data_IF_914662940276
#
_entry.id   IF_914662940276
#
_cell.length_a   1.000
_cell.length_b   1.000
_cell.length_c   1.000
_cell.angle_alpha   90.00
_cell.angle_beta   90.00
_cell.angle_gamma   90.00
#
_symmetry.space_group_name_H-M   'P 1'
#
loop_
_entity.id
_entity.type
_entity.pdbx_description
1 polymer ?
#
# COMPACT_ATOMS: atom_id res chain seq x y z
N UNK A 1 3.42 30.77 -18.03
CA UNK A 1 3.43 29.49 -17.71
C UNK A 1 2.24 29.22 -16.83
N UNK A 2 1.76 27.87 -17.07
CA UNK A 2 0.45 27.26 -16.42
C UNK A 2 0.82 26.81 -14.74
N UNK A 3 0.34 26.86 -13.76
CA UNK A 3 0.11 26.03 -12.46
C UNK A 3 -0.62 25.52 -11.75
N UNK A 4 -0.41 24.50 -11.07
CA UNK A 4 -0.70 23.21 -10.47
C UNK A 4 -0.99 23.74 -8.90
N UNK A 5 -1.65 23.19 -8.40
CA UNK A 5 -1.38 23.13 -6.63
C UNK A 5 -0.75 21.80 -6.37
N UNK A 6 0.24 21.88 -5.57
CA UNK A 6 0.99 20.65 -5.32
C UNK A 6 1.47 21.36 -4.01
N UNK A 7 1.29 19.82 -2.92
CA UNK A 7 2.23 19.48 -1.73
C UNK A 7 3.82 19.47 -1.76
N UNK A 8 4.42 20.57 -0.94
CA UNK A 8 5.64 20.50 -1.23
C UNK A 8 6.54 20.35 0.21
N UNK A 9 7.34 18.92 0.42
CA UNK A 9 8.13 18.92 1.83
C UNK A 9 9.65 19.84 1.73
N UNK A 10 10.15 20.94 2.69
CA UNK A 10 11.36 20.93 2.19
C UNK A 10 12.50 20.58 3.03
N UNK A 11 12.18 19.90 4.28
CA UNK A 11 12.95 19.37 5.47
C UNK A 11 11.80 18.58 5.95
N UNK A 12 12.49 17.07 6.85
CA UNK A 12 11.69 16.43 7.02
C UNK A 12 11.50 17.01 8.31
N UNK A 13 10.04 16.07 9.20
CA UNK A 13 9.30 16.48 10.18
C UNK A 13 7.85 16.02 10.21
N UNK A 14 6.94 16.81 11.31
CA UNK A 14 5.89 15.95 11.38
C UNK A 14 4.89 16.78 10.17
N UNK A 15 3.13 16.15 9.83
CA UNK A 15 3.00 16.86 9.06
C UNK A 15 2.57 18.05 8.75
N UNK A 16 3.05 18.85 9.73
CA UNK A 16 2.48 20.34 9.01
C UNK A 16 3.94 20.86 8.27
N UNK A 17 4.77 19.91 7.99
CA UNK A 17 6.29 20.21 6.98
C UNK A 17 5.45 19.81 5.24
N UNK A 18 4.15 19.70 5.25
CA UNK A 18 3.40 19.53 3.92
C UNK A 18 3.12 20.32 3.68
N UNK A 19 3.60 21.34 2.61
CA UNK A 19 3.18 22.95 2.50
C UNK A 19 2.09 22.91 1.38
N UNK A 20 1.13 23.57 0.97
CA UNK A 20 0.38 24.05 -0.09
C UNK A 20 1.15 24.63 -1.15
N UNK A 21 1.27 24.72 -2.17
CA UNK A 21 1.72 25.71 -3.11
C UNK A 21 1.59 25.97 -4.47
N UNK A 22 1.73 27.03 -5.17
CA UNK A 22 1.35 26.99 -6.32
C UNK A 22 3.19 26.77 -7.51
N UNK A 23 2.99 25.87 -8.30
CA UNK A 23 4.20 25.64 -9.23
C UNK A 23 3.85 25.21 -10.25
N UNK A 24 4.79 25.51 -11.20
CA UNK A 24 4.90 25.67 -12.42
C UNK A 24 4.21 23.78 -12.83
N UNK A 25 3.53 23.72 -14.00
CA UNK A 25 3.29 22.40 -14.39
C UNK A 25 4.40 22.09 -15.37
N UNK A 26 4.80 20.55 -14.78
CA UNK A 26 6.19 19.92 -15.54
C UNK A 26 5.74 20.58 -17.20
N UNK A 27 6.92 20.47 -17.70
CA UNK A 27 7.03 20.34 -19.32
C UNK A 27 7.14 18.68 -19.39
N UNK A 28 6.76 18.61 -20.55
CA UNK A 28 6.74 17.22 -21.24
C UNK A 28 8.45 17.34 -21.60
N UNK A 29 8.97 15.68 -21.14
CA UNK A 29 10.20 15.33 -21.79
C UNK A 29 10.32 13.57 -22.71
N UNK A 30 10.98 13.75 -23.16
CA UNK A 30 11.07 12.85 -24.16
C UNK A 30 11.60 11.57 -23.38
N UNK A 31 10.55 10.31 -23.69
CA UNK A 31 10.44 9.09 -22.71
C UNK A 31 9.38 9.16 -21.56
N UNK A 32 8.98 10.24 -21.24
CA UNK A 32 7.74 10.92 -19.88
C UNK A 32 6.42 10.77 -20.59
N UNK A 33 5.53 11.04 -19.71
CA UNK A 33 4.06 11.73 -19.66
C UNK A 33 3.71 12.42 -18.74
N UNK A 34 3.17 13.22 -19.13
CA UNK A 34 2.39 13.84 -18.24
C UNK A 34 1.17 13.30 -17.81
N UNK A 35 0.54 13.43 -16.47
CA UNK A 35 -0.73 12.64 -15.65
C UNK A 35 -1.13 13.96 -14.89
N UNK A 36 -2.66 14.31 -15.98
CA UNK A 36 -3.58 15.01 -14.90
C UNK A 36 -3.93 13.73 -13.71
N UNK A 37 -3.87 14.54 -12.40
CA UNK A 37 -4.23 13.42 -11.65
C UNK A 37 -5.47 13.65 -10.98
N UNK A 38 -6.29 12.69 -10.88
CA UNK A 38 -7.54 12.30 -10.20
C UNK A 38 -7.85 12.34 -9.01
N UNK A 39 -6.91 11.06 -8.04
CA UNK A 39 -6.67 10.87 -6.87
C UNK A 39 -5.38 10.14 -6.53
N UNK A 40 -4.84 10.11 -5.38
CA UNK A 40 -4.06 9.13 -5.35
C UNK A 40 -4.81 8.19 -3.81
N UNK A 41 -3.57 7.34 -2.83
CA UNK A 41 -3.39 6.83 -2.07
C UNK A 41 -2.76 7.92 -1.33
N UNK A 42 -2.68 7.41 0.15
CA UNK A 42 -1.80 7.65 1.21
C UNK A 42 -0.97 6.42 2.12
N UNK A 43 0.00 6.01 2.02
CA UNK A 43 0.84 5.29 2.47
C UNK A 43 2.21 5.72 3.57
N UNK A 44 2.38 4.44 4.54
CA UNK A 44 3.46 4.46 5.33
C UNK A 44 4.82 5.08 4.45
N UNK A 45 4.95 4.29 3.58
CA UNK A 45 6.37 4.63 2.87
C UNK A 45 6.33 6.56 2.60
N UNK A 46 5.43 7.26 2.50
CA UNK A 46 5.52 8.34 2.54
C UNK A 46 5.63 9.11 3.41
N UNK A 47 5.35 8.55 4.89
CA UNK A 47 5.12 8.57 6.07
C UNK A 47 6.41 8.72 6.30
N UNK A 48 7.51 7.45 6.31
CA UNK A 48 8.88 7.55 6.64
C UNK A 48 9.68 8.74 5.16
N UNK A 49 8.99 8.85 4.57
CA UNK A 49 9.87 9.92 3.91
C UNK A 49 9.98 10.86 4.57
N UNK A 50 8.82 11.58 4.79
CA UNK A 50 8.28 12.93 5.16
C UNK A 50 9.23 13.00 6.60
N UNK A 51 9.25 12.05 7.32
CA UNK A 51 10.27 11.75 8.38
C UNK A 51 11.36 11.79 8.43
N UNK A 52 12.42 11.57 7.08
CA UNK A 52 13.52 11.80 6.91
C UNK A 52 14.16 10.44 7.20
N UNK A 53 12.91 9.06 7.18
CA UNK A 53 14.05 7.93 7.12
C UNK A 53 14.03 7.07 5.71
N UNK A 54 13.85 7.69 4.65
CA UNK A 54 14.57 7.62 3.38
C UNK A 54 15.66 8.44 2.59
N UNK A 55 16.78 7.73 3.27
CA UNK A 55 17.60 8.63 2.80
C UNK A 55 18.49 8.65 1.72
N UNK A 56 17.83 8.59 0.75
CA UNK A 56 18.05 8.52 -0.82
C UNK A 56 16.91 10.13 -1.25
N UNK A 57 16.09 10.42 -0.67
CA UNK A 57 15.36 11.82 -0.98
C UNK A 57 15.93 12.91 -0.70
N UNK A 58 15.99 13.61 -1.38
CA UNK A 58 16.58 15.46 -1.33
C UNK A 58 15.41 16.05 -1.28
N UNK A 59 15.17 16.79 -0.32
CA UNK A 59 14.45 18.03 -0.45
C UNK A 59 14.91 19.00 -1.09
N UNK A 60 14.02 20.50 -1.75
CA UNK A 60 12.64 19.95 -1.71
C UNK A 60 12.09 19.25 -2.41
N UNK A 61 10.83 18.12 -1.98
CA UNK A 61 10.03 17.15 -2.82
C UNK A 61 8.92 17.39 -2.65
N UNK A 62 8.22 16.98 -4.25
CA UNK A 62 6.71 16.75 -3.82
C UNK A 62 6.29 14.99 -3.61
N UNK A 63 5.82 14.77 -2.38
CA UNK A 63 6.00 12.80 -2.19
C UNK A 63 4.79 12.69 -2.94
N UNK A 64 4.49 11.20 -2.74
CA UNK A 64 3.38 10.41 -3.08
C UNK A 64 4.00 9.63 -4.40
N UNK A 65 3.72 8.31 -3.80
CA UNK A 65 4.31 7.30 -4.89
C UNK A 65 3.31 6.34 -5.49
N UNK A 66 1.91 6.70 -5.98
CA UNK A 66 1.17 6.52 -6.36
C UNK A 66 0.34 7.14 -6.72
N UNK A 67 -0.88 7.00 -8.38
CA UNK A 67 -1.51 8.03 -8.39
C UNK A 67 -2.25 6.91 -9.63
N UNK A 68 -3.64 7.85 -9.76
CA UNK A 68 -4.92 7.27 -10.67
C UNK A 68 -5.09 8.98 -12.09
N UNK A 69 -4.95 9.06 -12.81
CA UNK A 69 -5.32 9.77 -13.41
C UNK A 69 -5.87 9.21 -15.20
N UNK A 70 -5.62 10.75 -15.74
CA UNK A 70 -5.66 10.64 -17.46
C UNK A 70 -4.03 11.66 -17.73
N UNK A 71 -4.27 10.50 -18.92
CA UNK A 71 -2.99 11.39 -19.51
C UNK A 71 -3.09 12.58 -19.92
N UNK A 72 -2.24 13.59 -19.62
CA UNK A 72 -2.37 15.02 -20.37
C UNK A 72 -1.54 15.47 -21.47
N UNK A 73 -0.66 14.93 -21.23
CA UNK A 73 0.21 14.80 -22.58
C UNK A 73 1.53 13.82 -22.58
N UNK A 74 1.92 13.25 -23.83
CA UNK A 74 2.76 11.79 -23.61
C UNK A 74 4.01 11.64 -24.93
N UNK A 75 4.97 11.22 -24.67
CA UNK A 75 5.23 10.75 -25.84
C UNK A 75 5.40 9.61 -26.28
N UNK A 76 4.31 8.59 -25.67
CA UNK A 76 4.12 7.27 -25.49
C UNK A 76 3.43 7.04 -26.78
N UNK A 77 4.08 6.66 -27.62
CA UNK A 77 3.20 6.24 -29.14
C UNK A 77 1.62 5.67 -28.99
N UNK A 78 1.38 4.60 -28.29
CA UNK A 78 0.36 3.56 -27.59
C UNK A 78 -0.47 4.10 -26.48
N UNK A 79 -0.25 5.41 -26.31
CA UNK A 79 -0.93 6.30 -25.18
C UNK A 79 -2.11 7.43 -25.73
N UNK A 80 -3.32 7.48 -25.88
CA UNK A 80 -3.99 8.52 -26.50
C UNK A 80 -4.04 9.45 -24.79
N UNK A 81 -4.13 10.94 -25.28
CA UNK A 81 -4.40 12.20 -24.44
C UNK A 81 -5.95 11.61 -23.64
N UNK A 82 -6.47 11.93 -22.50
CA UNK A 82 -7.86 11.64 -21.56
C UNK A 82 -7.69 9.72 -21.60
N UNK A 83 -6.68 9.15 -21.98
CA UNK A 83 -6.91 7.45 -21.76
C UNK A 83 -6.38 7.76 -19.45
N UNK A 84 -7.45 6.70 -19.10
CA UNK A 84 -7.34 6.18 -17.67
C UNK A 84 -6.02 5.70 -17.54
N UNK A 85 -5.34 6.21 -16.92
CA UNK A 85 -3.95 4.88 -16.28
C UNK A 85 -4.01 5.52 -14.64
N UNK A 86 -3.01 4.35 -13.96
CA UNK A 86 -2.73 4.39 -13.07
C UNK A 86 -0.62 4.24 -13.27
N UNK A 87 -0.38 4.38 -11.79
CA UNK A 87 1.43 4.62 -11.38
C UNK A 87 1.49 4.35 -10.27
N UNK A 88 2.63 3.34 -9.50
CA UNK A 88 3.12 3.40 -8.86
C UNK A 88 4.23 2.87 -8.61
N UNK A 89 4.99 3.11 -7.09
CA UNK A 89 6.51 3.31 -7.03
C UNK A 89 7.32 3.90 -7.92
N UNK A 90 8.44 3.28 -8.47
CA UNK A 90 9.68 3.80 -9.42
C UNK A 90 10.30 4.94 -9.32
N UNK A 91 10.70 4.85 -7.96
CA UNK A 91 11.22 5.95 -7.50
C UNK A 91 10.16 7.51 -7.71
N UNK A 92 8.61 7.41 -8.18
CA UNK A 92 8.23 8.56 -7.85
C UNK A 92 7.63 9.11 -6.23
N UNK A 93 8.06 10.52 -6.26
CA UNK A 93 7.82 11.19 -4.98
C UNK A 93 8.82 11.34 -4.16
N UNK A 94 10.53 10.12 -4.84
CA UNK A 94 11.69 9.76 -4.27
C UNK A 94 13.05 10.88 -5.30
N UNK A 95 13.25 10.02 -6.02
CA UNK A 95 13.94 10.20 -6.67
C UNK A 95 13.73 11.86 -8.08
N UNK A 96 12.54 11.69 -8.08
CA UNK A 96 11.66 13.05 -8.86
C UNK A 96 10.22 12.83 -8.27
N UNK A 97 9.34 14.33 -8.64
CA UNK A 97 8.59 14.57 -7.98
C UNK A 97 7.60 13.83 -8.12
N UNK A 98 6.41 13.61 -7.21
CA UNK A 98 5.70 12.53 -6.61
C UNK A 98 3.99 13.06 -7.23
N UNK A 99 3.13 12.47 -6.85
CA UNK A 99 1.58 12.76 -6.92
C UNK A 99 0.78 13.68 -6.42
N UNK A 100 1.55 14.36 -5.11
CA UNK A 100 0.91 15.03 -4.07
C UNK A 100 0.47 16.18 -4.93
N UNK A 101 -0.02 16.47 -5.94
CA UNK A 101 0.16 17.65 -6.96
C UNK A 101 -1.16 17.44 -7.98
N UNK A 102 -1.77 18.45 -8.70
CA UNK A 102 -2.60 18.36 -9.88
C UNK A 102 -1.80 17.19 -10.65
N UNK A 103 -0.92 17.73 -11.38
CA UNK A 103 0.04 16.90 -12.18
C UNK A 103 1.26 16.40 -12.16
N UNK A 104 1.64 14.75 -12.81
CA UNK A 104 2.57 14.23 -12.02
C UNK A 104 3.60 14.08 -13.67
N UNK A 105 4.63 14.28 -13.75
CA UNK A 105 5.48 13.43 -14.53
C UNK A 105 6.44 12.35 -14.36
N UNK A 106 5.70 11.42 -15.55
CA UNK A 106 6.55 10.05 -15.25
C UNK A 106 7.06 9.21 -16.49
N UNK A 107 8.18 8.35 -16.00
CA UNK A 107 8.63 7.96 -16.76
C UNK A 107 7.13 6.95 -17.76
N UNK A 108 7.31 6.69 -19.09
CA UNK A 108 6.66 5.94 -20.08
C UNK A 108 6.48 4.39 -19.57
N UNK A 109 7.55 3.87 -18.71
CA UNK A 109 7.52 2.86 -18.20
C UNK A 109 6.59 2.61 -17.04
N UNK A 110 6.54 3.31 -16.40
CA UNK A 110 5.70 3.68 -15.35
C UNK A 110 3.87 3.88 -15.06
N UNK A 111 3.66 3.86 -16.53
CA UNK A 111 2.40 4.39 -16.81
C UNK A 111 1.66 2.97 -17.18
N UNK A 112 1.10 2.63 -16.16
CA UNK A 112 -0.51 1.24 -16.79
C UNK A 112 -1.81 1.86 -16.93
N UNK A 113 -1.77 1.64 -18.28
CA UNK A 113 -3.34 1.24 -18.19
C UNK A 113 -4.36 0.72 -17.81
N UNK A 114 -5.56 1.17 -17.81
CA UNK A 114 -6.45 0.23 -16.97
C UNK A 114 -8.00 0.52 -17.36
N UNK A 115 -8.60 -0.78 -17.30
CA UNK A 115 -9.74 -0.88 -17.83
C UNK A 115 -10.76 -0.73 -16.98
N UNK A 116 -11.67 -0.24 -16.18
CA UNK A 116 -12.46 -0.42 -15.17
C UNK A 116 -13.55 0.68 -15.00
N UNK A 117 -14.84 -0.18 -14.70
CA UNK A 117 -15.74 0.58 -13.81
C UNK A 117 -16.04 1.15 -12.19
N UNK A 118 -14.56 1.29 -12.06
CA UNK A 118 -14.41 2.02 -10.13
C UNK A 118 -14.81 3.54 -11.07
N UNK A 119 -15.07 4.06 -9.49
CA UNK A 119 -15.06 5.67 -9.74
C UNK A 119 -13.48 6.01 -9.45
N UNK A 120 -13.43 7.21 -9.49
CA UNK A 120 -12.17 7.78 -9.40
C UNK A 120 -11.40 7.35 -7.84
N UNK A 121 -12.68 8.01 -6.76
CA UNK A 121 -12.58 7.33 -5.45
C UNK A 121 -12.45 5.93 -4.81
N UNK A 122 -12.93 4.97 -5.84
CA UNK A 122 -12.28 3.87 -5.60
C UNK A 122 -11.09 3.14 -6.60
N UNK A 123 -11.12 3.74 -7.23
CA UNK A 123 -9.73 3.51 -8.14
C UNK A 123 -8.69 4.29 -7.34
N UNK A 124 -8.65 4.79 -6.70
CA UNK A 124 -7.55 5.77 -5.90
C UNK A 124 -6.69 5.29 -4.62
N UNK A 125 -7.85 4.07 -4.37
CA UNK A 125 -7.41 2.99 -3.15
C UNK A 125 -7.17 1.70 -3.72
N UNK A 126 -6.98 1.59 -4.92
CA UNK A 126 -6.10 0.20 -5.30
C UNK A 126 -4.64 -0.26 -5.34
N UNK A 127 -4.28 1.08 -6.56
CA UNK A 127 -2.63 1.00 -7.05
C UNK A 127 -1.65 0.29 -6.16
N UNK A 128 -1.21 0.92 -5.46
CA UNK A 128 -0.50 0.25 -4.33
C UNK A 128 -1.01 -0.41 -3.47
N UNK A 129 -2.03 -0.57 -2.72
CA UNK A 129 -2.31 -1.14 -1.81
C UNK A 129 -2.60 -2.61 -1.78
N UNK A 130 -3.78 -2.52 -3.33
CA UNK A 130 -3.85 -3.94 -3.76
C UNK A 130 -3.31 -4.73 -4.41
N UNK A 131 -2.21 -3.95 -4.89
CA UNK A 131 -0.84 -4.46 -6.37
C UNK A 131 -0.40 -5.27 -4.67
N UNK A 132 0.38 -4.77 -3.89
CA UNK A 132 0.75 -5.24 -3.20
C UNK A 132 0.46 -6.54 -1.89
N UNK A 133 -1.08 -6.37 -1.51
CA UNK A 133 -2.18 -7.58 -1.65
C UNK A 133 -2.01 -8.49 -1.95
N UNK A 134 -2.39 -8.36 -3.45
CA UNK A 134 -2.25 -9.24 -4.48
C UNK A 134 -0.71 -10.11 -4.68
N UNK A 135 0.14 -9.82 -4.79
CA UNK A 135 1.20 -10.10 -4.84
C UNK A 135 1.28 -11.08 -3.72
N UNK A 136 1.55 -10.66 -2.68
CA UNK A 136 1.21 -11.05 -1.04
C UNK A 136 0.64 -12.69 -0.85
N UNK A 137 -0.79 -12.29 -1.72
CA UNK A 137 -1.87 -13.49 -2.00
C UNK A 137 -1.31 -14.42 -2.53
N UNK A 138 -0.73 -14.06 -3.94
CA UNK A 138 -0.16 -15.03 -4.71
C UNK A 138 1.30 -15.72 -4.03
N UNK A 139 1.85 -14.99 -3.38
CA UNK A 139 3.46 -15.69 -3.04
C UNK A 139 2.89 -16.88 -1.55
N UNK A 140 1.84 -16.31 -0.48
CA UNK A 140 1.28 -17.24 0.16
C UNK A 140 0.33 -18.56 -0.16
N UNK A 141 0.32 -18.22 -1.76
CA UNK A 141 -0.14 -20.27 -2.83
C UNK A 141 -1.30 -20.04 -1.35
N UNK A 142 -2.49 -18.99 -1.31
CA UNK A 142 -3.60 -19.54 -0.72
C UNK A 142 -4.45 -20.14 -1.13
N UNK A 143 -4.89 -21.15 -0.24
CA UNK A 143 -5.96 -22.38 -0.55
C UNK A 143 -6.95 -22.29 0.40
N UNK A 144 -8.67 -22.97 -0.53
CA UNK A 144 -9.86 -22.82 0.36
C UNK A 144 -9.28 -23.80 1.77
N UNK A 145 -9.70 -23.26 2.52
CA UNK A 145 -9.61 -23.82 4.29
C UNK A 145 -8.63 -23.59 5.00
N UNK A 146 -7.26 -22.63 4.27
CA UNK A 146 -6.36 -22.11 4.93
C UNK A 146 -6.78 -21.63 5.82
N UNK A 147 -5.95 -21.34 7.23
CA UNK A 147 -6.17 -21.01 8.13
C UNK A 147 -5.15 -19.85 8.36
N UNK A 148 -5.60 -18.03 7.92
CA UNK A 148 -4.69 -17.15 7.86
C UNK A 148 -4.56 -16.21 9.07
N UNK A 149 -3.28 -15.83 9.30
CA UNK A 149 -2.94 -14.34 10.32
C UNK A 149 -2.32 -13.33 9.17
N UNK A 150 -3.08 -12.54 9.17
CA UNK A 150 -2.79 -11.10 9.09
C UNK A 150 -2.25 -10.35 10.47
N UNK A 151 -0.80 -10.15 10.06
CA UNK A 151 -0.24 -9.25 11.24
C UNK A 151 -0.71 -7.49 10.66
N UNK A 152 -0.54 -6.39 11.66
CA UNK A 152 -1.00 -5.04 11.41
C UNK A 152 -2.22 -5.30 10.84
N UNK A 153 -3.52 -6.00 10.85
CA UNK A 153 -4.76 -6.14 10.71
C UNK A 153 -5.80 -4.65 10.15
N UNK A 154 -5.07 -3.71 10.90
CA UNK A 154 -5.88 -2.18 10.58
C UNK A 154 -5.37 -1.24 9.44
N UNK A 155 -4.00 -1.95 8.92
CA UNK A 155 -3.25 -1.48 7.76
C UNK A 155 -4.08 -1.45 6.57
N UNK A 156 -3.73 -0.92 5.39
CA UNK A 156 -4.54 -0.37 4.46
C UNK A 156 -4.18 -1.81 3.53
N UNK A 157 -3.06 -2.24 3.73
CA UNK A 157 -2.20 -3.61 3.35
C UNK A 157 -2.95 -5.15 3.70
N UNK A 158 -3.16 -4.89 4.72
CA UNK A 158 -4.32 -6.17 6.08
C UNK A 158 -5.36 -6.43 5.48
N UNK A 159 -6.01 -4.87 5.42
CA UNK A 159 -7.59 -4.93 4.81
C UNK A 159 -7.93 -5.44 3.54
N UNK A 160 -6.94 -5.11 2.51
CA UNK A 160 -6.88 -5.19 1.09
C UNK A 160 -7.16 -6.48 0.83
N UNK A 161 -6.16 -7.31 1.18
CA UNK A 161 -5.16 -8.52 1.69
C UNK A 161 -6.82 -9.64 2.04
N UNK A 162 -7.02 -9.49 3.30
CA UNK A 162 -8.23 -9.69 3.79
C UNK A 162 -9.80 -9.18 2.96
N UNK A 163 -9.98 -8.30 2.64
CA UNK A 163 -11.17 -8.33 0.89
C UNK A 163 -11.35 -9.14 0.26
N UNK A 164 -9.34 -9.61 -0.65
CA UNK A 164 -9.28 -10.13 -1.79
C UNK A 164 -9.45 -12.15 -1.30
N UNK A 165 -8.84 -12.08 -0.35
CA UNK A 165 -8.97 -13.37 0.45
C UNK A 165 -10.71 -14.20 0.50
N UNK A 166 -11.33 -13.08 1.35
CA UNK A 166 -12.72 -13.18 1.07
C UNK A 166 -13.53 -13.28 0.28
N UNK A 167 -13.23 -12.38 -1.29
CA UNK A 167 -14.13 -12.37 -1.95
C UNK A 167 -13.87 -13.56 -2.72
N UNK A 168 -12.90 -13.98 -2.96
CA UNK A 168 -12.55 -15.47 -3.80
C UNK A 168 -12.80 -16.64 -2.41
N UNK A 169 -12.39 -16.72 -1.62
CA UNK A 169 -12.73 -17.77 -0.58
C UNK A 169 -13.43 -17.31 0.44
N UNK A 170 -14.49 -17.37 0.33
CA UNK A 170 -15.44 -16.72 2.04
C UNK A 170 -15.53 -17.74 2.31
N UNK A 171 -15.37 -18.85 2.84
CA UNK A 171 -15.72 -19.65 3.74
C UNK A 171 -13.64 -19.95 4.57
N UNK A 172 -12.78 -18.98 4.00
CA UNK A 172 -11.48 -19.28 4.16
C UNK A 172 -11.64 -18.23 6.09
N UNK A 173 -10.69 -19.10 7.00
CA UNK A 173 -10.83 -18.55 8.43
C UNK A 173 -9.43 -17.30 8.56
N UNK A 174 -9.93 -16.19 8.79
CA UNK A 174 -8.65 -15.10 9.19
C UNK A 174 -8.97 -14.44 10.09
N UNK A 175 -7.55 -14.60 10.60
CA UNK A 175 -7.46 -13.67 11.97
C UNK A 175 -6.32 -12.78 11.62
N UNK A 176 -6.98 -11.42 12.22
CA UNK A 176 -6.47 -10.56 12.46
C UNK A 176 -5.38 -10.25 13.57
N UNK A 177 -4.28 -9.20 13.75
CA UNK A 177 -3.73 -8.87 14.91
C UNK A 177 -3.24 -7.46 15.14
N UNK A 178 -3.29 -7.15 16.07
CA UNK A 178 -3.64 -5.42 16.53
C UNK A 178 -2.99 -4.73 17.46
N UNK A 179 -2.39 -3.69 17.63
CA UNK A 179 -1.09 -3.82 18.59
C UNK A 179 -2.05 -3.10 20.32
N UNK A 180 -3.05 -3.04 20.30
CA UNK A 180 -3.89 -2.84 21.39
C UNK A 180 -5.81 -3.21 21.12
N UNK A 181 -6.12 -3.23 21.94
CA UNK A 181 -7.67 -3.40 22.76
C UNK A 181 -8.43 -2.43 21.60
N UNK A 182 -8.13 -1.43 22.21
CA UNK A 182 -8.79 -0.16 21.57
C UNK A 182 -8.81 -0.71 19.44
N UNK A 183 -8.13 -0.65 18.97
CA UNK A 183 -8.05 -1.01 17.47
C UNK A 183 -8.81 -2.78 17.28
N UNK A 184 -8.99 -3.33 18.17
CA UNK A 184 -9.94 -4.53 17.96
C UNK A 184 -11.57 -3.82 17.13
N UNK A 185 -12.01 -3.19 17.64
CA UNK A 185 -13.19 -2.49 17.77
C UNK A 185 -13.14 -1.73 16.31
N UNK A 186 -12.14 -1.54 15.60
CA UNK A 186 -11.88 -0.75 14.45
C UNK A 186 -12.32 -1.73 13.48
N UNK A 187 -11.62 -3.52 13.74
CA UNK A 187 -12.19 -4.61 12.47
C UNK A 187 -13.60 -5.17 12.59
N UNK A 188 -14.11 -4.76 13.61
CA UNK A 188 -15.32 -5.38 13.92
C UNK A 188 -16.20 -4.87 12.34
N UNK A 189 -17.10 -6.21 12.10
CA UNK A 189 -17.62 -6.16 10.26
C UNK A 189 -16.97 -5.89 9.72
N UNK A 190 -15.05 -5.96 9.35
CA UNK A 190 -14.47 -6.19 8.55
C UNK A 190 -14.33 -7.28 8.21
N UNK A 191 -13.23 -7.65 6.93
CA UNK A 191 -13.02 -8.72 6.52
C UNK A 191 -12.31 -10.10 7.28
N UNK A 192 -12.23 -9.81 8.47
CA UNK A 192 -11.38 -10.90 9.77
C UNK A 192 -12.80 -11.58 10.39
N UNK A 193 -12.39 -12.72 10.69
CA UNK A 193 -13.60 -13.40 11.07
C UNK A 193 -12.72 -13.14 12.93
N UNK A 194 -11.80 -13.56 13.37
CA UNK A 194 -11.13 -13.16 14.45
C UNK A 194 -10.14 -12.43 14.97
N UNK A 195 -9.54 -11.27 15.53
CA UNK A 195 -8.84 -10.78 16.30
C UNK A 195 -7.94 -11.33 17.34
N UNK A 196 -6.57 -11.06 17.06
CA UNK A 196 -5.91 -11.18 18.64
C UNK A 196 -5.09 -9.91 18.51
N UNK A 197 -4.38 -9.99 19.79
CA UNK A 197 -3.48 -9.36 20.09
C UNK A 197 -2.07 -9.69 20.31
N UNK A 198 -1.34 -8.83 19.27
CA UNK A 198 0.09 -8.52 19.45
C UNK A 198 0.55 -7.60 20.44
N UNK A 199 1.13 -7.99 21.27
CA UNK A 199 1.41 -6.88 22.65
C UNK A 199 3.25 -7.04 22.16
N UNK A 200 3.31 -5.69 22.39
CA UNK A 200 5.16 -5.54 21.87
C UNK A 200 5.49 -6.63 20.97
N UNK A 201 5.35 -6.97 20.01
CA UNK A 201 5.54 -7.78 18.83
C UNK A 201 5.14 -9.18 19.03
N UNK A 202 4.31 -9.29 20.58
CA UNK A 202 4.11 -10.88 20.23
C UNK A 202 2.68 -11.15 20.65
N UNK A 203 2.28 -12.22 19.74
CA UNK A 203 0.95 -12.89 19.86
C UNK A 203 0.30 -13.49 20.70
N UNK A 204 -0.96 -12.89 21.54
CA UNK A 204 -1.28 -13.47 22.89
C UNK A 204 -2.20 -14.72 21.85
N UNK A 205 -1.62 -15.61 21.84
CA UNK A 205 -2.35 -17.28 21.53
C UNK A 205 -1.42 -17.84 21.40
N UNK A 206 -2.28 -19.24 21.33
CA UNK A 206 -1.40 -20.25 21.14
C UNK A 206 -1.18 -21.16 19.68
N UNK A 207 -2.49 -20.43 19.63
CA UNK A 207 -2.77 -20.77 17.29
C UNK A 207 -1.66 -20.71 16.68
N UNK A 208 -1.69 -22.11 15.97
CA UNK A 208 -0.98 -21.97 14.51
C UNK A 208 -2.17 -22.06 13.33
N UNK A 209 -1.41 -21.62 11.96
CA UNK A 209 -1.59 -20.58 10.94
C UNK A 209 -1.11 -21.27 9.82
N UNK A 210 -1.88 -21.82 9.12
CA UNK A 210 -1.26 -22.09 7.55
C UNK A 210 -0.67 -21.03 7.16
N UNK A 211 -1.02 -19.96 6.79
CA UNK A 211 -0.28 -18.53 5.98
C UNK A 211 -0.28 -17.51 6.88
N UNK A 212 0.63 -17.01 6.79
CA UNK A 212 0.87 -15.74 7.73
C UNK A 212 1.29 -14.68 6.31
N UNK A 213 0.45 -13.72 6.90
CA UNK A 213 0.82 -12.19 6.25
C UNK A 213 1.59 -11.37 7.48
N UNK A 214 2.42 -11.40 7.04
CA UNK A 214 3.83 -10.25 7.97
C UNK A 214 3.61 -8.84 7.29
N UNK A 215 2.80 -7.60 7.94
CA UNK A 215 2.79 -6.55 7.69
C UNK A 215 4.07 -5.62 8.37
N UNK A 216 4.28 -6.40 9.70
CA UNK A 216 4.84 -5.39 10.63
C UNK A 216 6.50 -5.43 10.70
N UNK A 217 6.98 -6.95 9.97
CA UNK A 217 8.24 -6.98 9.28
C UNK A 217 9.38 -7.79 10.23
N UNK A 218 10.45 -7.37 10.02
CA UNK A 218 11.79 -7.92 10.65
C UNK A 218 11.77 -8.07 12.25
N UNK A 219 10.91 -6.86 12.95
CA UNK A 219 10.37 -6.80 14.56
C UNK A 219 9.77 -8.18 14.97
N UNK A 220 8.91 -8.65 13.82
CA UNK A 220 7.85 -9.45 14.58
C UNK A 220 8.12 -10.71 13.71
N UNK A 221 9.18 -10.69 13.15
CA UNK A 221 8.81 -12.22 12.11
C UNK A 221 9.38 -13.48 12.66
N UNK A 222 10.12 -13.44 13.63
CA UNK A 222 11.15 -14.46 14.29
C UNK A 222 9.38 -14.42 15.34
N UNK A 223 8.39 -13.99 16.06
CA UNK A 223 7.60 -14.78 16.54
C UNK A 223 6.96 -15.18 15.67
N UNK A 224 6.57 -15.04 14.26
CA UNK A 224 5.51 -15.28 13.53
C UNK A 224 5.77 -16.88 13.03
N UNK A 225 7.42 -17.10 13.30
CA UNK A 225 7.54 -18.73 13.08
C UNK A 225 7.18 -19.59 14.47
N UNK A 226 6.76 -18.74 15.72
CA UNK A 226 6.15 -19.51 16.58
C UNK A 226 5.12 -20.08 16.47
N UNK A 227 4.61 -19.16 15.63
CA UNK A 227 2.36 -19.17 15.15
C UNK A 227 2.52 -20.05 13.88
N UNK A 228 3.13 -20.00 13.10
CA UNK A 228 3.43 -20.78 11.51
C UNK A 228 2.83 -22.44 11.81
N UNK A 229 2.42 -23.08 11.18
CA UNK A 229 1.66 -24.91 10.97
C UNK A 229 3.13 -25.18 10.22
N UNK A 230 3.13 -26.51 10.26
CA UNK A 230 4.09 -27.52 9.51
C UNK A 230 3.80 -27.40 7.78
N UNK A 231 4.44 -26.68 7.46
CA UNK A 231 4.71 -26.49 5.76
C UNK A 231 3.83 -25.58 5.29
N UNK A 232 3.99 -24.64 6.86
CA UNK A 232 3.09 -23.00 6.15
C UNK A 232 3.87 -22.15 5.43
N UNK A 233 3.71 -20.98 5.11
CA UNK A 233 4.20 -19.97 4.71
C UNK A 233 3.92 -18.22 5.49
N UNK A 234 4.69 -17.93 5.36
CA UNK A 234 4.90 -16.32 6.18
C UNK A 234 5.33 -15.61 4.78
N UNK A 235 4.88 -14.72 4.46
CA UNK A 235 4.70 -13.62 3.34
C UNK A 235 5.57 -12.47 4.04
N UNK A 236 6.28 -12.28 4.42
CA UNK A 236 6.69 -10.68 4.58
C UNK A 236 6.65 -9.59 3.90
N UNK A 237 5.88 -8.43 4.35
CA UNK A 237 5.53 -7.46 2.97
C UNK A 237 5.58 -6.13 3.28
N UNK A 238 5.34 -5.74 5.05
CA UNK A 238 5.67 -4.45 5.17
C UNK A 238 6.97 -4.18 6.03
N UNK A 239 6.75 -3.06 6.68
CA UNK A 239 7.76 -2.73 8.06
C UNK A 239 7.56 -1.15 8.73
N UNK A 240 6.39 -1.75 9.07
CA UNK A 240 4.93 -0.94 10.34
C UNK A 240 5.70 -1.32 11.40
N UNK A 241 6.99 -2.16 11.86
CA UNK A 241 7.40 -2.21 13.27
C UNK A 241 8.19 -1.06 13.21
N UNK A 242 9.28 -0.42 12.45
CA UNK A 242 10.46 0.33 12.17
C UNK A 242 11.49 -0.01 11.96
N UNK A 243 11.67 -1.36 11.52
CA UNK A 243 13.25 -2.32 11.41
C UNK A 243 13.01 -2.72 10.32
N UNK A 244 13.98 -2.43 9.37
CA UNK A 244 14.59 -2.61 8.08
C UNK A 244 14.92 -3.86 8.19
N UNK A 245 15.71 -4.28 8.91
CA UNK A 245 16.91 -5.77 8.52
C UNK A 245 16.22 -7.01 9.76
N UNK A 246 16.70 -7.99 8.95
CA UNK A 246 16.41 -9.18 9.91
C UNK A 246 17.84 -9.53 10.97
N UNK A 247 18.19 -8.72 12.04
CA UNK A 247 19.52 -8.81 12.45
C UNK A 247 19.60 -10.54 13.07
N UNK A 248 20.71 -10.92 13.20
CA UNK A 248 21.00 -12.10 13.88
C UNK A 248 20.27 -13.64 13.87
N UNK A 249 19.50 -13.38 12.78
CA UNK A 249 18.43 -14.87 12.03
C UNK A 249 19.60 -15.79 11.84
N UNK A 250 19.49 -16.82 12.11
CA UNK A 250 19.87 -18.10 12.12
C UNK A 250 18.69 -19.21 11.38
N UNK A 251 18.06 -19.00 9.73
CA UNK A 251 17.63 -19.87 8.86
C UNK A 251 17.33 -21.17 9.44
N UNK A 252 18.17 -22.23 9.74
CA UNK A 252 18.42 -22.97 10.40
C UNK A 252 17.61 -23.61 11.64
N UNK A 253 17.84 -22.68 12.42
CA UNK A 253 17.12 -22.77 13.90
C UNK A 253 15.91 -21.78 13.96
N UNK A 254 15.84 -20.45 13.10
CA UNK A 254 14.78 -19.93 12.86
C UNK A 254 13.70 -20.41 12.53
N UNK A 255 13.53 -20.98 10.97
CA UNK A 255 12.62 -21.41 10.17
C UNK A 255 12.25 -22.54 10.84
N UNK A 256 11.21 -22.91 11.60
CA UNK A 256 10.56 -23.93 11.89
C UNK A 256 9.12 -24.67 11.48
N UNK A 257 9.28 -25.96 11.71
CA UNK A 257 8.14 -26.58 11.44
C UNK A 257 7.73 -26.90 9.87
N UNK A 258 9.07 -27.39 8.81
CA UNK A 258 9.15 -27.42 7.71
C UNK A 258 8.51 -26.26 7.32
N UNK A 259 8.77 -24.93 7.28
CA UNK A 259 7.68 -23.83 6.60
C UNK A 259 8.45 -23.36 5.80
N UNK A 260 7.64 -22.12 5.27
CA UNK A 260 8.57 -21.12 4.40
C UNK A 260 8.68 -20.09 4.43
N UNK A 261 9.43 -19.23 4.16
CA UNK A 261 9.88 -17.18 4.25
C UNK A 261 9.77 -17.47 2.93
N UNK A 262 9.32 -16.35 2.50
CA UNK A 262 8.92 -15.83 1.53
C UNK A 262 8.60 -14.12 1.68
N UNK A 263 8.58 -13.33 0.75
CA UNK A 263 8.14 -11.54 0.49
C UNK A 263 7.89 -11.19 -0.95
N UNK A 264 7.09 -10.09 -0.34
CA UNK A 264 6.90 -9.56 -1.74
C UNK A 264 7.39 -8.09 -1.91
N UNK A 265 7.16 -7.53 -2.70
CA UNK A 265 8.04 -5.73 -2.57
C UNK A 265 7.29 -5.27 -4.08
N UNK A 266 6.62 -4.37 -4.13
CA UNK A 266 6.35 -3.63 -4.91
C UNK A 266 6.21 -2.74 -6.06
N UNK A 267 8.19 -2.66 -5.89
CA UNK A 267 8.83 -1.96 -6.19
C UNK A 267 9.08 -2.92 -8.19
N UNK A 268 8.50 -3.95 -8.15
CA UNK A 268 9.09 -4.41 -9.91
C UNK A 268 7.45 -4.71 -10.07
N UNK A 269 6.93 -3.50 -10.54
CA UNK A 269 5.60 -3.57 -11.15
C UNK A 269 5.36 -3.64 -12.66
N UNK A 270 4.49 -4.47 -13.17
CA UNK A 270 4.02 -5.34 -14.75
C UNK A 270 2.68 -5.01 -14.84
N UNK A 271 2.38 -4.60 -16.03
CA UNK A 271 1.12 -4.22 -16.92
C UNK A 271 -0.03 -6.14 -16.47
N UNK A 272 0.75 -6.78 -16.82
CA UNK A 272 0.13 -8.37 -16.62
C UNK A 272 -0.34 -8.32 -14.98
N UNK A 273 0.39 -8.26 -14.18
CA UNK A 273 -0.09 -8.48 -12.39
C UNK A 273 -1.20 -7.03 -12.17
N UNK A 274 -0.85 -5.54 -12.95
CA UNK A 274 -1.60 -4.75 -12.79
C UNK A 274 -3.22 -5.18 -13.42
N UNK A 275 -3.04 -5.87 -14.62
CA UNK A 275 -4.33 -6.33 -15.40
C UNK A 275 -5.37 -7.66 -14.53
N UNK A 276 -4.31 -8.45 -14.20
CA UNK A 276 -4.77 -9.19 -13.09
C UNK A 276 -5.26 -8.84 -11.93
N UNK A 277 -5.13 -7.88 -11.20
CA UNK A 277 -5.51 -7.20 -10.16
C UNK A 277 -6.89 -6.93 -10.49
N UNK A 278 -7.39 -6.34 -11.47
CA UNK A 278 -8.45 -5.59 -12.03
C UNK A 278 -9.25 -6.52 -12.52
N UNK A 279 -8.72 -7.32 -13.12
CA UNK A 279 -9.71 -8.96 -13.26
C UNK A 279 -9.97 -9.13 -12.34
N UNK A 280 -9.19 -9.66 -11.29
CA UNK A 280 -9.72 -10.12 -10.06
C UNK A 280 -11.21 -9.17 -9.23
N UNK A 281 -10.39 -8.24 -8.77
CA UNK A 281 -11.83 -7.05 -8.03
C UNK A 281 -12.89 -6.99 -9.27
N UNK A 282 -13.09 -6.80 -10.60
CA UNK A 282 -14.09 -7.12 -11.35
C UNK A 282 -15.06 -8.50 -11.32
N UNK A 283 -13.91 -9.83 -11.04
CA UNK A 283 -14.76 -10.88 -11.32
C UNK A 283 -15.40 -11.54 -9.82
N UNK A 284 -14.39 -11.02 -8.53
CA UNK A 284 -14.51 -11.29 -7.58
C UNK A 284 -15.22 -10.39 -6.55
N UNK A 285 -16.18 -9.15 -7.55
CA UNK A 285 -16.86 -7.74 -7.05
C UNK A 285 -16.02 -7.46 -5.39
N UNK A 286 -14.56 -7.36 -5.11
CA UNK A 286 -14.15 -6.63 -4.39
C UNK A 286 -14.39 -5.31 -4.14
N UNK A 287 -14.72 -5.68 -2.57
CA UNK A 287 -15.32 -4.35 -1.81
C UNK A 287 -13.72 -3.31 -1.97
N UNK A 288 -13.32 -2.01 -3.17
CA UNK A 288 -12.22 -1.55 -2.91
C UNK A 288 -12.58 -0.25 -2.42
N UNK A 289 -13.51 0.40 -1.55
CA UNK A 289 -14.36 1.37 -0.73
C UNK A 289 -13.17 1.95 -0.28
N UNK A 290 -12.40 2.96 -0.05
CA UNK A 290 -11.31 3.72 0.66
C UNK A 290 -12.20 3.68 2.30
N UNK A 291 -11.24 4.34 3.09
CA UNK A 291 -11.79 4.45 4.21
C UNK A 291 -12.20 5.99 4.30
N UNK A 292 -11.72 6.69 4.18
CA UNK A 292 -11.36 8.04 4.42
C UNK A 292 -11.12 8.68 3.21
N UNK A 293 -11.83 9.76 2.70
CA UNK A 293 -11.62 10.85 1.59
C UNK A 293 -11.17 12.27 2.00
N UNK A 294 -9.90 12.88 1.18
CA UNK A 294 -9.49 14.32 1.82
C UNK A 294 -9.68 14.91 0.48
N UNK A 295 -9.28 16.03 0.23
CA UNK A 295 -8.90 16.98 -0.18
C UNK A 295 -7.50 17.30 -0.85
N UNK A 296 -6.58 17.52 -1.66
CA UNK A 296 -4.97 17.80 -1.86
C UNK A 296 -4.80 18.54 -0.57
N UNK A 297 -5.63 19.90 -0.16
CA UNK A 297 -5.44 20.55 0.49
C UNK A 297 -5.39 20.53 2.05
N UNK A 298 -6.03 19.20 2.18
CA UNK A 298 -5.53 17.87 3.59
C UNK A 298 -4.70 16.99 3.39
N UNK A 299 -3.68 17.14 2.89
CA UNK A 299 -2.75 16.03 3.00
C UNK A 299 -1.94 15.81 4.24
N UNK A 300 -1.92 16.97 4.86
CA UNK A 300 -1.36 17.05 6.50
C UNK A 300 -1.97 16.71 7.14
N UNK A 301 -4.00 16.82 7.07
CA UNK A 301 -4.31 16.19 8.21
C UNK A 301 -4.87 14.50 7.58
N UNK A 302 -4.45 14.40 6.36
CA UNK A 302 -4.68 13.20 6.11
C UNK A 302 -3.35 12.09 6.60
N UNK A 303 -2.71 12.49 6.70
CA UNK A 303 -1.15 11.75 7.51
C UNK A 303 -1.25 11.83 8.66
N UNK A 304 -1.66 12.96 9.43
CA UNK A 304 -1.91 12.97 11.02
C UNK A 304 -2.81 12.34 11.62
N UNK A 305 -4.03 11.78 10.29
CA UNK A 305 -5.35 10.73 10.81
C UNK A 305 -4.51 9.31 10.48
N UNK A 306 -3.86 9.04 9.70
CA UNK A 306 -3.09 7.95 10.18
C UNK A 306 -2.35 7.15 11.07
N UNK A 307 -1.45 8.29 11.62
CA UNK A 307 -0.61 8.14 12.72
C UNK A 307 -1.71 8.04 14.07
N UNK A 308 -2.41 8.37 14.10
CA UNK A 308 -3.24 8.63 14.86
C UNK A 308 -3.88 7.39 15.66
N UNK A 309 -4.80 7.06 16.66
CA UNK A 309 -5.50 5.88 17.28
C UNK A 309 -6.67 5.62 16.55
N UNK A 310 -7.13 6.64 15.47
CA UNK A 310 -8.16 6.41 14.89
C UNK A 310 -7.99 5.84 13.32
N UNK A 311 -6.65 5.68 13.13
CA UNK A 311 -5.93 5.54 11.61
C UNK A 311 -6.58 4.14 11.36
N UNK A 312 -6.94 3.52 9.78
CA UNK A 312 -7.53 2.12 9.59
C UNK A 312 -7.88 2.23 8.43
N UNK A 313 -7.28 1.14 7.40
CA UNK A 313 -7.92 1.18 6.08
C UNK A 313 -7.12 2.06 5.12
N UNK A 314 -7.28 2.16 3.99
CA UNK A 314 -6.68 2.88 2.93
C UNK A 314 -7.86 4.20 2.71
N UNK A 315 -6.52 5.69 2.96
CA UNK A 315 -6.78 6.80 2.82
C UNK A 315 -6.52 7.41 1.36
N UNK A 316 -7.60 7.87 0.87
CA UNK A 316 -7.04 8.52 -0.84
C UNK A 316 -7.83 10.07 -0.41
N UNK A 317 -6.78 11.22 -1.55
CA UNK A 317 -7.02 12.26 -1.30
C UNK A 317 -7.47 12.14 -3.30
N UNK A 318 -8.04 13.17 -3.16
CA UNK A 318 -9.25 13.58 -4.66
C UNK A 318 -8.49 14.96 -4.65
N UNK A 319 -8.42 14.90 -5.94
CA UNK A 319 -8.18 16.35 -6.74
C UNK A 319 -9.61 16.46 -7.55
N UNK A 320 -9.91 17.51 -7.82
CA UNK A 320 -10.74 17.84 -8.16
C UNK A 320 -11.27 18.16 -9.60
#
# INVERSE_FOLDING_TARGET
METMKAIVIYEAGGPEKLLLEERPIPELQEGWTLVKVRGFGINHSEIFTREGLSPSVTFPRILGIECVGQVAETTRADLEVGQKVVSIMGEMGRAFDGSYAEYVLLPNNQIYTVETNLTWTELAAVPETYYTALGSMKNLRIEPNDKILVRAATSGVGLAFARLVKAKFPETHIVGSVNSGSKQFLLKHQAYDDIIIDQDGRLETEEKFDKILELVGPATVKNSFDHIAEGGIICVTGLLGGQWELNGFNPIEEIRNNSFLTSFHSAHVSQDLMDELFDYIDRYQVNVTPRRVFSLEQVPKAHAFIEGTAGFGKIVIMNE
#
